data_IF_706069651853
#
_entry.id   IF_706069651853
#
_cell.length_a   1.000
_cell.length_b   1.000
_cell.length_c   1.000
_cell.angle_alpha   90.00
_cell.angle_beta   90.00
_cell.angle_gamma   90.00
#
_symmetry.space_group_name_H-M   'P 1'
#
loop_
_entity.id
_entity.type
_entity.pdbx_description
1 polymer ?
#
# COMPACT_ATOMS: atom_id res chain seq x y z
N UNK A 1 -21.08 46.06 13.47
CA UNK A 1 -20.70 44.62 13.35
C UNK A 1 -19.79 44.60 14.52
N UNK A 2 -19.69 43.80 15.54
CA UNK A 2 -19.36 43.50 16.59
C UNK A 2 -17.81 42.56 16.34
N UNK A 3 -16.77 42.26 16.65
CA UNK A 3 -15.53 41.53 16.06
C UNK A 3 -15.97 40.41 17.44
N UNK A 4 -16.43 40.89 18.38
CA UNK A 4 -16.41 39.51 19.20
C UNK A 4 -17.29 38.53 18.58
N UNK A 5 -17.96 39.05 18.52
CA UNK A 5 -19.32 38.04 17.61
C UNK A 5 -19.31 37.38 16.41
N UNK A 6 -17.84 38.03 15.24
CA UNK A 6 -17.39 37.15 14.46
C UNK A 6 -16.45 36.45 14.71
N UNK A 7 -15.91 36.32 16.45
CA UNK A 7 -14.93 35.16 16.68
C UNK A 7 -16.06 34.44 16.93
N UNK A 8 -16.83 34.86 17.94
CA UNK A 8 -17.34 33.47 18.46
C UNK A 8 -18.32 33.02 17.31
N UNK A 9 -18.65 33.10 16.51
CA UNK A 9 -19.19 32.34 15.34
C UNK A 9 -18.26 31.75 14.47
N UNK A 10 -17.22 31.98 14.36
CA UNK A 10 -16.13 31.06 13.89
C UNK A 10 -15.53 30.25 14.93
N UNK A 11 -15.90 30.04 16.20
CA UNK A 11 -15.59 29.44 17.31
C UNK A 11 -16.49 28.29 16.92
N UNK A 12 -17.52 28.62 16.96
CA UNK A 12 -18.49 27.54 16.74
C UNK A 12 -18.69 26.50 15.45
N UNK A 13 -18.43 27.60 14.19
CA UNK A 13 -17.95 26.65 13.08
C UNK A 13 -16.84 25.43 13.06
N UNK A 14 -15.53 26.36 13.86
CA UNK A 14 -14.30 24.98 14.41
C UNK A 14 -14.83 24.20 15.30
N UNK A 15 -15.48 23.96 16.20
CA UNK A 15 -16.18 23.27 16.93
C UNK A 15 -16.81 22.24 16.70
N UNK A 16 -18.07 22.67 15.34
CA UNK A 16 -19.05 21.80 14.67
C UNK A 16 -17.68 20.82 13.29
N UNK A 17 -16.83 21.41 12.91
CA UNK A 17 -16.23 20.82 12.04
C UNK A 17 -15.51 19.50 12.77
N UNK A 18 -15.00 19.98 14.26
CA UNK A 18 -13.97 19.03 14.95
C UNK A 18 -14.81 17.90 15.41
N UNK A 19 -16.05 18.28 15.65
CA UNK A 19 -17.00 17.52 15.95
C UNK A 19 -17.35 16.02 15.03
N UNK A 20 -17.96 16.65 13.76
CA UNK A 20 -17.81 16.13 12.37
C UNK A 20 -16.49 15.33 12.17
N UNK A 21 -15.22 15.30 12.15
CA UNK A 21 -14.33 15.37 11.95
C UNK A 21 -13.97 13.62 13.02
N UNK A 22 -14.22 14.29 13.75
CA UNK A 22 -14.05 12.90 15.12
C UNK A 22 -15.29 12.13 14.93
N UNK A 23 -16.56 12.40 14.40
CA UNK A 23 -18.02 11.77 14.15
C UNK A 23 -17.57 10.41 12.83
N UNK A 24 -16.46 10.92 11.83
CA UNK A 24 -16.07 10.52 10.95
C UNK A 24 -15.31 9.13 11.27
N UNK A 25 -14.22 9.87 11.85
CA UNK A 25 -13.19 8.97 12.45
C UNK A 25 -13.68 7.96 13.12
N UNK A 26 -14.36 8.31 14.20
CA UNK A 26 -15.33 6.92 14.74
C UNK A 26 -15.96 6.21 14.28
N UNK A 27 -16.51 6.45 12.82
CA UNK A 27 -17.25 5.65 12.59
C UNK A 27 -16.48 4.56 10.98
N UNK A 28 -14.97 5.06 11.28
CA UNK A 28 -14.08 4.43 10.38
C UNK A 28 -13.13 3.77 11.50
N UNK A 29 -13.58 2.22 11.89
CA UNK A 29 -13.00 1.33 12.58
C UNK A 29 -11.42 1.13 12.48
N UNK A 30 -10.84 1.03 11.00
CA UNK A 30 -9.79 0.88 10.02
C UNK A 30 -9.05 1.95 10.42
N UNK A 31 -9.44 3.30 10.39
CA UNK A 31 -8.51 4.50 11.04
C UNK A 31 -7.57 4.42 12.11
N UNK A 32 -7.28 3.37 12.03
CA UNK A 32 -6.20 3.69 13.67
C UNK A 32 -4.89 3.89 12.99
N UNK A 33 -4.45 5.23 13.36
CA UNK A 33 -3.03 5.51 13.01
C UNK A 33 -2.85 4.60 13.81
N UNK A 34 -2.00 3.34 13.27
CA UNK A 34 -1.26 2.48 14.17
C UNK A 34 0.30 2.88 13.60
N UNK A 35 1.14 3.65 14.52
CA UNK A 35 2.40 4.27 14.48
C UNK A 35 2.72 4.34 13.12
N UNK A 36 4.42 4.20 12.78
CA UNK A 36 4.79 4.93 12.46
C UNK A 36 4.92 3.96 10.58
N UNK A 37 3.69 2.78 10.88
CA UNK A 37 4.33 1.97 9.43
C UNK A 37 2.97 2.20 8.43
N UNK A 38 3.66 2.67 7.18
CA UNK A 38 3.14 2.96 6.34
C UNK A 38 2.20 1.83 5.80
N UNK A 39 0.98 2.49 5.49
CA UNK A 39 0.16 1.26 4.91
C UNK A 39 -0.48 1.87 3.45
N UNK A 40 -0.41 0.91 2.33
CA UNK A 40 -1.07 0.56 1.20
C UNK A 40 -2.30 0.37 1.38
N UNK A 41 -3.20 1.05 0.66
CA UNK A 41 -4.83 0.49 0.14
C UNK A 41 -4.58 0.45 -1.02
N UNK A 42 -5.93 -0.92 -1.21
CA UNK A 42 -5.66 -0.94 -2.96
C UNK A 42 -6.85 -1.69 -2.40
N UNK A 43 -7.76 -0.35 -3.83
CA UNK A 43 -9.02 -0.81 -4.37
C UNK A 43 -9.22 -1.69 -5.21
N UNK A 44 -9.67 -2.94 -4.82
CA UNK A 44 -9.91 -4.19 -6.19
C UNK A 44 -11.46 -4.08 -5.97
N UNK A 45 -12.28 -4.08 -7.33
CA UNK A 45 -13.48 -4.20 -7.42
C UNK A 45 -14.23 -2.90 -6.56
N UNK A 46 -14.98 -3.35 -5.76
CA UNK A 46 -15.17 -2.81 -4.95
C UNK A 46 -15.05 -3.14 -3.50
N UNK A 47 -13.64 -3.37 -3.09
CA UNK A 47 -12.88 -4.09 -1.61
C UNK A 47 -11.93 -3.19 -1.26
N UNK A 48 -11.62 -2.84 -0.45
CA UNK A 48 -10.16 -2.32 -0.01
C UNK A 48 -9.37 -3.02 0.32
N UNK A 49 -8.09 -3.03 -0.08
CA UNK A 49 -7.22 -3.83 0.45
C UNK A 49 -6.08 -3.16 1.41
N UNK A 50 -5.76 -3.46 2.76
CA UNK A 50 -4.77 -2.59 3.25
C UNK A 50 -3.73 -3.80 3.21
N UNK A 51 -2.45 -2.76 3.15
CA UNK A 51 -1.20 -3.82 2.49
C UNK A 51 -0.36 -3.05 3.86
N UNK A 52 0.15 -3.86 4.69
CA UNK A 52 1.06 -3.22 5.54
C UNK A 52 2.97 -3.22 5.05
N UNK A 53 4.06 -2.09 4.73
CA UNK A 53 4.78 -2.30 4.41
C UNK A 53 5.59 -3.14 5.00
N UNK A 54 5.55 -3.53 6.15
CA UNK A 54 6.01 -4.13 7.41
C UNK A 54 6.19 -6.11 7.22
N UNK A 55 4.96 -5.97 6.07
CA UNK A 55 4.99 -7.68 5.57
C UNK A 55 6.16 -8.15 4.14
N UNK A 56 6.06 -8.81 4.16
CA UNK A 56 7.09 -9.04 2.86
C UNK A 56 6.37 -8.73 1.54
N UNK A 57 4.99 -9.37 1.59
CA UNK A 57 3.84 -8.76 0.30
C UNK A 57 3.86 -7.63 0.00
N UNK A 58 4.15 -6.72 1.25
CA UNK A 58 4.26 -5.39 1.65
C UNK A 58 5.48 -4.45 0.55
N UNK A 59 6.09 -5.14 1.35
CA UNK A 59 7.17 -4.57 0.58
C UNK A 59 7.54 -4.57 -0.95
N UNK A 60 7.01 -6.06 -1.09
CA UNK A 60 6.99 -6.16 -2.79
C UNK A 60 5.63 -5.20 -3.20
N UNK A 61 5.05 -5.04 -2.82
CA UNK A 61 3.95 -3.95 -3.23
C UNK A 61 4.67 -2.58 -3.65
N UNK A 62 5.61 -2.07 -2.63
CA UNK A 62 6.09 -0.82 -2.89
C UNK A 62 7.20 -1.17 -3.71
N UNK A 63 8.07 -2.49 -4.51
CA UNK A 63 9.11 -2.31 -5.42
C UNK A 63 7.86 -1.81 -6.68
N UNK A 64 6.80 -2.13 -6.88
CA UNK A 64 6.08 -2.17 -7.65
C UNK A 64 5.46 -0.68 -8.46
N UNK A 65 5.32 -0.13 -6.94
CA UNK A 65 5.03 1.51 -7.03
C UNK A 65 6.25 1.94 -7.18
N UNK A 66 7.46 1.31 -6.87
CA UNK A 66 8.42 2.27 -7.58
C UNK A 66 8.92 1.75 -8.92
N UNK A 67 8.35 0.89 -9.48
CA UNK A 67 8.85 0.77 -10.95
C UNK A 67 9.54 -0.35 -11.29
N UNK A 68 10.06 -1.32 -10.00
CA UNK A 68 10.50 -2.21 -10.22
C UNK A 68 10.09 -3.70 -11.11
N UNK A 69 9.00 -3.23 -11.02
CA UNK A 69 8.01 -4.40 -12.11
C UNK A 69 7.79 -4.15 -13.51
N UNK A 70 7.93 -2.76 -13.71
CA UNK A 70 7.74 -1.66 -15.47
C UNK A 70 8.62 -3.18 -16.09
N UNK A 71 9.57 -4.01 -15.79
CA UNK A 71 9.93 -5.17 -16.53
C UNK A 71 9.89 -6.30 -15.73
N UNK A 72 9.69 -7.38 -16.87
CA UNK A 72 9.45 -8.88 -16.27
C UNK A 72 10.76 -8.76 -15.20
N UNK A 73 10.08 -9.82 -14.05
CA UNK A 73 11.42 -9.82 -13.10
C UNK A 73 10.81 -10.99 -12.43
N UNK A 74 12.07 -12.00 -12.06
CA UNK A 74 11.97 -13.36 -11.65
C UNK A 74 11.70 -13.05 -10.33
N UNK A 75 11.33 -14.29 -8.84
CA UNK A 75 11.77 -14.28 -7.75
C UNK A 75 13.14 -13.99 -7.54
N UNK A 76 14.19 -14.48 -7.99
CA UNK A 76 15.25 -14.82 -7.65
C UNK A 76 15.54 -12.58 -7.69
N UNK A 77 15.26 -12.29 -8.64
CA UNK A 77 15.49 -10.51 -9.25
C UNK A 77 14.54 -10.23 -8.15
N UNK A 78 13.49 -10.33 -7.18
CA UNK A 78 13.18 -9.65 -6.19
C UNK A 78 13.86 -10.03 -4.78
N UNK A 79 13.98 -11.13 -4.48
CA UNK A 79 14.57 -11.49 -3.77
C UNK A 79 16.57 -10.05 -3.84
N UNK A 80 17.12 -10.31 -4.13
CA UNK A 80 18.38 -9.59 -4.74
C UNK A 80 17.67 -8.07 -3.87
N UNK A 81 16.84 -7.79 -4.99
CA UNK A 81 16.53 -6.30 -4.77
C UNK A 81 16.32 -5.74 -3.11
N UNK A 82 15.33 -6.69 -2.55
CA UNK A 82 15.17 -6.79 -1.24
C UNK A 82 16.35 -6.66 -0.44
N UNK A 83 17.32 -7.46 -0.57
CA UNK A 83 18.27 -7.70 0.17
C UNK A 83 19.13 -6.12 0.08
N UNK A 84 19.18 -5.44 -1.38
CA UNK A 84 19.61 -4.30 -1.52
C UNK A 84 19.03 -3.44 -0.82
N UNK A 85 17.85 -3.14 -0.66
CA UNK A 85 17.42 -2.22 -0.47
C UNK A 85 17.14 -2.74 1.62
N UNK A 86 17.78 -3.58 1.66
CA UNK A 86 18.22 -3.75 3.88
C UNK A 86 17.08 -4.59 3.94
N UNK A 87 15.64 -5.21 3.29
CA UNK A 87 14.94 -5.64 3.71
C UNK A 87 15.22 -7.24 3.75
N UNK A 88 15.86 -8.10 4.26
CA UNK A 88 16.56 -9.32 3.87
C UNK A 88 14.81 -10.30 4.51
N UNK A 89 15.04 -10.89 3.65
CA UNK A 89 13.42 -11.90 4.37
C UNK A 89 14.30 -13.14 5.06
N UNK A 90 13.67 -13.66 6.32
CA UNK A 90 14.46 -14.38 6.66
C UNK A 90 14.68 -15.60 6.19
N UNK A 91 13.72 -15.77 5.19
CA UNK A 91 13.65 -16.94 4.06
C UNK A 91 13.24 -16.74 2.80
N UNK A 92 13.82 -16.77 1.83
CA UNK A 92 13.76 -16.60 0.31
C UNK A 92 12.24 -17.20 -0.06
N UNK A 93 11.96 -18.37 0.39
CA UNK A 93 11.33 -18.84 -0.35
C UNK A 93 9.50 -18.80 -0.04
N UNK A 94 9.48 -17.66 1.15
CA UNK A 94 8.39 -16.74 1.11
C UNK A 94 8.37 -16.26 0.27
N UNK A 95 9.01 -15.69 -0.79
CA UNK A 95 8.63 -14.09 -1.90
C UNK A 95 8.25 -14.94 -2.98
N UNK A 96 8.37 -16.40 -3.35
CA UNK A 96 7.36 -16.76 -4.56
C UNK A 96 5.83 -16.49 -4.22
N UNK A 97 5.78 -17.41 -2.95
CA UNK A 97 4.19 -17.21 -2.35
C UNK A 97 4.10 -15.88 -2.29
N UNK A 98 4.88 -14.76 -1.84
CA UNK A 98 4.19 -13.63 -1.82
C UNK A 98 3.82 -13.01 -3.23
N UNK A 99 5.02 -12.89 -4.18
CA UNK A 99 4.22 -13.08 -5.74
C UNK A 99 3.12 -13.23 -5.80
N UNK A 100 2.87 -14.50 -5.81
CA UNK A 100 1.79 -15.27 -6.43
C UNK A 100 0.26 -14.98 -5.68
N UNK A 101 0.02 -14.28 -4.53
CA UNK A 101 -0.48 -13.77 -3.66
C UNK A 101 -1.06 -12.15 -4.67
N UNK A 102 0.09 -11.36 -4.53
CA UNK A 102 -0.21 -10.21 -5.57
C UNK A 102 -0.24 -10.20 -6.92
N UNK A 103 -0.18 -11.74 -7.23
CA UNK A 103 -1.04 -12.07 -8.95
C UNK A 103 -2.25 -11.62 -8.38
N UNK A 104 -2.80 -13.14 -7.59
CA UNK A 104 -4.15 -13.16 -6.91
C UNK A 104 -5.05 -11.59 -6.62
N UNK A 105 -4.35 -10.52 -6.23
CA UNK A 105 -4.57 -9.60 -5.81
C UNK A 105 -5.13 -8.57 -7.13
N UNK A 106 -4.83 -8.62 -8.54
CA UNK A 106 -4.37 -8.03 -9.77
C UNK A 106 -3.29 -6.72 -9.67
N UNK A 107 -2.50 -7.23 -8.82
CA UNK A 107 -1.38 -6.76 -8.63
C UNK A 107 -0.22 -6.38 -9.56
N UNK A 108 -0.16 -7.53 -10.12
CA UNK A 108 1.13 -8.49 -10.64
C UNK A 108 0.20 -9.49 -11.70
N UNK A 109 0.98 -9.15 -12.88
CA UNK A 109 1.10 -10.60 -13.73
C UNK A 109 1.75 -11.66 -13.85
N UNK A 110 1.64 -12.11 -14.43
CA UNK A 110 2.84 -13.63 -14.11
C UNK A 110 2.91 -14.25 -16.02
N UNK A 111 3.69 -14.57 -16.08
CA UNK A 111 4.05 -15.00 -17.72
C UNK A 111 5.37 -16.44 -17.31
N UNK A 112 5.08 -17.47 -17.83
CA UNK A 112 5.96 -18.72 -17.79
C UNK A 112 6.93 -18.63 -19.08
N UNK A 113 8.61 -18.32 -18.78
CA UNK A 113 9.49 -18.21 -19.86
C UNK A 113 9.60 -19.68 -20.18
N UNK A 114 9.19 -20.57 -21.42
CA UNK A 114 9.13 -21.35 -22.22
C UNK A 114 11.33 -21.55 -21.89
N UNK A 115 11.79 -22.62 -21.25
CA UNK A 115 13.14 -22.61 -21.40
C UNK A 115 13.32 -24.02 -20.50
N UNK A 116 14.69 -24.26 -20.41
CA UNK A 116 15.33 -25.51 -19.61
C UNK A 116 15.19 -25.58 -18.21
N UNK A 117 14.87 -24.37 -17.52
CA UNK A 117 14.25 -23.72 -16.50
C UNK A 117 13.31 -23.05 -16.66
N UNK A 118 11.50 -23.80 -16.82
CA UNK A 118 10.91 -22.72 -16.93
C UNK A 118 10.71 -21.58 -15.73
N UNK A 119 10.71 -20.61 -15.62
CA UNK A 119 10.54 -19.62 -14.00
C UNK A 119 9.51 -18.91 -14.73
N UNK A 120 9.04 -18.60 -13.66
CA UNK A 120 7.70 -17.58 -13.56
C UNK A 120 8.28 -16.04 -13.33
N UNK A 121 7.94 -15.30 -14.58
CA UNK A 121 8.29 -13.83 -14.61
C UNK A 121 7.36 -13.03 -13.89
N UNK A 122 7.28 -12.02 -13.71
CA UNK A 122 6.40 -10.94 -12.76
C UNK A 122 5.86 -9.81 -13.07
N UNK A 123 5.32 -8.81 -13.60
CA UNK A 123 5.24 -7.67 -13.88
C UNK A 123 4.35 -6.89 -13.64
N UNK A 124 4.46 -5.11 -13.10
CA UNK A 124 3.28 -4.56 -12.93
C UNK A 124 2.22 -5.15 -13.59
N UNK A 125 0.69 -5.42 -13.50
CA UNK A 125 -0.81 -5.09 -14.13
C UNK A 125 -1.12 -3.92 -14.64
N UNK A 126 -1.41 -3.95 -16.28
CA UNK A 126 -1.86 -2.34 -16.56
C UNK A 126 -2.57 -1.79 -15.99
N UNK A 127 -3.50 -1.88 -15.32
CA UNK A 127 -4.14 -1.35 -14.28
C UNK A 127 -4.16 -0.43 -13.22
N UNK A 128 -3.31 -0.84 -12.60
CA UNK A 128 -2.56 -0.82 -10.99
C UNK A 128 -2.45 0.31 -10.92
N UNK A 129 -2.07 1.50 -11.48
CA UNK A 129 -1.94 3.06 -11.78
C UNK A 129 -3.23 4.17 -11.07
N UNK A 130 -3.81 3.31 -11.41
CA UNK A 130 -5.28 4.18 -10.89
C UNK A 130 -6.31 3.63 -9.57
N UNK A 131 -5.64 2.83 -8.86
CA UNK A 131 -6.58 2.55 -7.73
C UNK A 131 -5.59 2.03 -6.47
N UNK A 132 -4.30 3.06 -6.60
CA UNK A 132 -3.50 2.76 -5.35
C UNK A 132 -3.54 4.14 -4.38
N UNK A 133 -3.49 4.18 -3.32
CA UNK A 133 -3.59 5.16 -2.45
C UNK A 133 -2.70 4.85 -0.90
N UNK A 134 -1.82 5.47 -1.02
CA UNK A 134 -1.03 5.33 0.12
C UNK A 134 -1.24 6.42 1.15
N UNK A 135 -1.36 5.65 2.32
CA UNK A 135 -1.44 6.23 3.95
C UNK A 135 0.00 6.10 4.11
N UNK A 136 0.33 7.65 4.32
CA UNK A 136 1.91 7.59 5.21
C UNK A 136 1.30 7.64 6.96
N UNK A 137 2.30 7.01 7.81
CA UNK A 137 1.67 6.85 9.01
C UNK A 137 2.07 8.65 9.20
N UNK A 138 1.30 9.71 10.29
CA UNK A 138 1.52 10.47 10.74
C UNK A 138 3.02 10.46 11.47
N UNK A 139 3.60 11.84 11.35
CA UNK A 139 5.05 11.33 11.88
C UNK A 139 4.81 12.80 13.42
N UNK A 140 5.09 11.77 14.46
CA UNK A 140 4.57 12.63 15.34
C UNK A 140 6.20 13.49 15.83
#
# INVERSE_FOLDING_TARGET
>A
MNIENEIEELKHRVEALEQLVRSILSKVPEVRIERSVPKIIYERRYEYVKISEDELYGRIFRLVLDGFFDEWRSASDVARELLRRGWAPKDFKHVRPALEHLVALEVLERERKPGRKAKWLYRKAGKLGEKVMIIEAAKN
#
